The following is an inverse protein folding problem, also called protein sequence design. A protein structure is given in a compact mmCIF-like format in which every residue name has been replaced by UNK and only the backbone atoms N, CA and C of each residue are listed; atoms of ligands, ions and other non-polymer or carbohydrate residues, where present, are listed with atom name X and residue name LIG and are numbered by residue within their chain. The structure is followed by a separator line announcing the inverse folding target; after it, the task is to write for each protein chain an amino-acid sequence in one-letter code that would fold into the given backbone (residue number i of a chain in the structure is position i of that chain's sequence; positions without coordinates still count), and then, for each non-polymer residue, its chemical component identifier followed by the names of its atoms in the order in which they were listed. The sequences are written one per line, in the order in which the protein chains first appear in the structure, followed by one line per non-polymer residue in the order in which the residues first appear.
data_IF_329024107503
#
_entry.id   IF_329024107503
#
_cell.length_a   1.000
_cell.length_b   1.000
_cell.length_c   1.000
_cell.angle_alpha   90.00
_cell.angle_beta   90.00
_cell.angle_gamma   90.00
#
_symmetry.space_group_name_H-M   'P 1'
#
loop_
_entity.id
_entity.type
_entity.pdbx_description
1 polymer ?
#
# COMPACT_ATOMS: atom_id res chain seq x y z
N UNK A 1 -25.50 18.27 -15.19
CA UNK A 1 -26.93 18.41 -15.03
C UNK A 1 -27.71 17.74 -15.73
N UNK A 2 -28.02 16.70 -15.55
CA UNK A 2 -29.41 15.05 -16.90
C UNK A 2 -30.27 14.99 -15.91
N UNK A 3 -31.54 15.27 -16.25
CA UNK A 3 -32.43 15.15 -15.88
C UNK A 3 -33.83 14.55 -16.62
N UNK A 4 -33.81 13.08 -16.51
CA UNK A 4 -35.25 12.65 -17.59
C UNK A 4 -36.54 12.46 -16.61
N UNK A 5 -37.45 12.83 -17.31
CA UNK A 5 -38.92 12.85 -16.95
C UNK A 5 -39.60 12.31 -18.07
N UNK A 6 -40.88 11.73 -17.32
CA UNK A 6 -41.43 11.07 -18.05
C UNK A 6 -42.84 11.59 -18.07
N UNK A 7 -43.73 11.12 -19.46
CA UNK A 7 -45.40 11.36 -18.71
C UNK A 7 -45.59 10.66 -19.46
N UNK A 8 -47.36 10.23 -19.83
CA UNK A 8 -47.83 9.62 -20.63
C UNK A 8 -47.40 10.08 -22.11
N UNK A 9 -47.50 10.60 -22.44
CA UNK A 9 -47.42 11.86 -23.46
C UNK A 9 -45.95 11.82 -24.49
N UNK A 10 -45.27 12.29 -23.13
CA UNK A 10 -43.91 13.04 -23.36
C UNK A 10 -42.78 12.13 -22.59
N UNK A 11 -41.43 12.20 -23.35
CA UNK A 11 -40.24 11.74 -22.76
C UNK A 11 -39.52 13.54 -22.79
N UNK A 12 -38.82 13.89 -21.66
CA UNK A 12 -38.33 15.11 -21.35
C UNK A 12 -36.88 14.96 -21.01
N UNK A 13 -35.85 15.57 -21.53
CA UNK A 13 -34.76 15.42 -21.60
C UNK A 13 -33.96 16.76 -21.82
N UNK A 14 -33.50 17.17 -20.02
CA UNK A 14 -32.68 17.98 -20.10
C UNK A 14 -30.85 17.77 -19.70
N UNK A 15 -30.09 18.77 -20.24
CA UNK A 15 -28.72 18.37 -20.13
C UNK A 15 -28.41 19.72 -19.98
N UNK A 16 -27.69 20.21 -19.29
CA UNK A 16 -27.57 21.01 -18.93
C UNK A 16 -28.51 22.35 -19.00
N UNK A 17 -28.36 23.32 -19.79
CA UNK A 17 -29.30 24.40 -19.82
C UNK A 17 -30.38 23.82 -21.44
N UNK A 18 -30.46 22.58 -21.42
CA UNK A 18 -31.44 22.57 -22.82
C UNK A 18 -32.20 21.60 -22.67
N UNK A 19 -33.74 21.93 -22.77
CA UNK A 19 -35.06 20.95 -23.19
C UNK A 19 -34.88 20.29 -23.81
N UNK A 20 -35.18 19.06 -24.05
CA UNK A 20 -35.21 18.28 -25.17
C UNK A 20 -37.07 17.61 -24.67
N UNK A 21 -37.92 17.72 -25.67
CA UNK A 21 -39.03 17.24 -25.50
C UNK A 21 -39.34 16.20 -26.86
N UNK A 22 -39.57 14.91 -26.49
CA UNK A 22 -40.38 14.20 -27.77
C UNK A 22 -41.39 14.09 -26.74
N UNK A 23 -42.13 13.89 -28.33
CA UNK A 23 -43.70 13.29 -27.85
C UNK A 23 -43.87 11.84 -28.20
N UNK A 24 -44.43 10.79 -27.26
CA UNK A 24 -44.98 9.53 -27.39
C UNK A 24 -45.71 9.16 -28.59
N UNK A 25 -45.75 8.54 -29.20
CA UNK A 25 -46.34 8.03 -30.46
C UNK A 25 -47.20 6.72 -29.81
N UNK A 26 -48.19 6.78 -29.64
CA UNK A 26 -48.95 6.01 -29.36
C UNK A 26 -49.11 4.66 -30.42
N UNK A 27 -48.67 3.43 -30.11
CA UNK A 27 -48.93 2.42 -31.01
C UNK A 27 -49.98 1.78 -30.62
N UNK A 28 -51.18 2.64 -32.10
CA UNK A 28 -52.19 1.08 -32.03
C UNK A 28 -51.81 0.63 -33.47
N UNK A 29 -52.14 -0.86 -32.92
CA UNK A 29 -51.71 -2.04 -33.62
C UNK A 29 -53.08 -2.40 -34.53
N UNK A 30 -52.99 -1.36 -35.46
CA UNK A 30 -53.88 -2.43 -36.81
C UNK A 30 -52.56 -1.98 -38.27
N UNK A 31 -52.60 -2.64 -38.95
CA UNK A 31 -52.04 -2.36 -40.09
C UNK A 31 -53.36 -1.42 -41.18
N UNK A 32 -53.24 -0.38 -40.68
CA UNK A 32 -53.77 0.64 -41.39
C UNK A 32 -53.12 0.85 -43.25
N UNK A 33 -53.98 0.59 -44.01
CA UNK A 33 -53.64 1.25 -45.62
C UNK A 33 -52.70 2.50 -44.91
N UNK A 34 -51.81 2.28 -46.01
CA UNK A 34 -50.84 3.94 -45.85
C UNK A 34 -51.88 5.28 -46.29
N UNK A 35 -52.11 5.96 -45.57
CA UNK A 35 -52.63 7.27 -45.13
C UNK A 35 -52.49 7.29 -46.85
N UNK A 36 -51.35 7.51 -47.38
CA UNK A 36 -50.96 8.14 -49.08
C UNK A 36 -51.63 7.33 -50.27
N UNK A 37 -52.15 5.84 -49.95
CA UNK A 37 -52.55 5.54 -50.91
C UNK A 37 -53.88 5.80 -50.55
N UNK A 38 -54.83 5.90 -49.67
CA UNK A 38 -56.14 6.95 -49.69
C UNK A 38 -56.27 7.47 -50.18
N UNK A 39 -55.24 8.82 -49.76
CA UNK A 39 -55.23 10.11 -50.72
C UNK A 39 -54.69 10.17 -51.92
N UNK A 40 -54.15 9.66 -52.65
CA UNK A 40 -53.58 9.47 -53.98
C UNK A 40 -54.89 9.24 -55.28
N UNK A 41 -55.47 8.02 -54.28
CA UNK A 41 -56.77 7.28 -54.91
C UNK A 41 -57.28 8.19 -56.27
N UNK A 42 -57.74 9.06 -55.70
CA UNK A 42 -58.99 10.53 -56.00
C UNK A 42 -57.66 11.30 -57.36
N UNK A 43 -56.83 11.37 -57.68
CA UNK A 43 -55.88 11.96 -58.16
C UNK A 43 -56.39 10.90 -60.04
N UNK A 44 -56.67 11.83 -60.89
CA UNK A 44 -57.18 10.69 -62.22
C UNK A 44 -55.90 10.72 -62.66
N UNK A 45 -54.78 11.39 -63.02
CA UNK A 45 -53.63 11.28 -63.35
C UNK A 45 -52.56 10.64 -62.62
N UNK A 46 -52.32 9.12 -63.43
CA UNK A 46 -51.99 7.87 -62.87
C UNK A 46 -50.14 8.11 -62.81
N UNK A 47 -49.34 9.04 -63.46
CA UNK A 47 -48.22 9.41 -63.14
C UNK A 47 -48.13 10.51 -62.05
N UNK A 48 -49.00 11.39 -61.68
CA UNK A 48 -49.01 12.28 -60.37
C UNK A 48 -48.98 11.47 -59.08
N UNK A 49 -50.22 10.45 -59.41
CA UNK A 49 -50.34 9.79 -58.19
C UNK A 49 -49.10 8.69 -57.93
N UNK A 50 -48.42 8.54 -58.97
CA UNK A 50 -47.14 7.45 -59.00
C UNK A 50 -46.33 8.20 -57.89
N UNK A 51 -45.46 9.10 -58.55
CA UNK A 51 -44.52 10.35 -58.22
C UNK A 51 -45.09 11.05 -57.03
N UNK A 52 -46.25 11.49 -56.05
CA UNK A 52 -46.55 11.37 -54.94
C UNK A 52 -46.58 10.46 -53.91
N UNK A 53 -46.86 8.87 -54.37
CA UNK A 53 -46.32 8.17 -53.99
C UNK A 53 -45.15 7.46 -53.06
N UNK A 54 -44.34 8.05 -54.18
CA UNK A 54 -42.49 7.56 -54.25
C UNK A 54 -42.43 8.30 -53.27
N UNK A 55 -42.94 10.04 -53.41
CA UNK A 55 -41.87 11.15 -52.22
C UNK A 55 -42.40 10.45 -51.34
N UNK A 56 -43.85 10.29 -51.02
CA UNK A 56 -44.18 9.69 -49.74
C UNK A 56 -43.44 8.71 -49.20
N UNK A 57 -42.77 7.09 -49.62
CA UNK A 57 -42.37 6.35 -49.54
C UNK A 57 -41.04 6.75 -49.13
N UNK A 58 -40.61 8.00 -50.02
CA UNK A 58 -38.95 7.71 -50.30
C UNK A 58 -38.60 9.08 -48.06
N UNK A 59 -39.55 10.06 -48.36
CA UNK A 59 -39.92 10.45 -46.56
C UNK A 59 -40.03 10.31 -46.26
N UNK A 60 -40.83 8.60 -45.65
CA UNK A 60 -41.08 7.80 -45.07
C UNK A 60 -39.68 7.27 -44.72
N UNK A 61 -39.02 6.51 -45.45
CA UNK A 61 -37.90 5.62 -45.20
C UNK A 61 -36.47 6.75 -44.50
N UNK A 62 -36.41 7.93 -45.21
CA UNK A 62 -35.59 9.28 -44.85
C UNK A 62 -35.91 8.84 -42.95
N UNK A 63 -37.31 9.21 -42.40
CA UNK A 63 -37.63 9.62 -41.14
C UNK A 63 -36.98 8.33 -40.61
N UNK A 64 -37.41 7.22 -41.32
CA UNK A 64 -37.24 6.04 -40.25
C UNK A 64 -35.82 5.53 -40.22
N UNK A 65 -34.92 6.39 -41.28
CA UNK A 65 -33.32 6.19 -40.98
C UNK A 65 -32.75 7.21 -39.84
N UNK A 66 -33.52 8.04 -39.86
CA UNK A 66 -32.99 8.89 -39.04
C UNK A 66 -33.45 9.13 -37.74
N UNK A 67 -34.35 8.44 -37.20
CA UNK A 67 -35.07 7.76 -36.05
C UNK A 67 -34.46 6.38 -35.52
N UNK A 68 -34.07 5.68 -36.52
CA UNK A 68 -32.67 4.10 -36.34
C UNK A 68 -31.65 5.23 -35.61
N UNK A 69 -30.87 6.45 -36.11
CA UNK A 69 -29.71 6.77 -36.09
C UNK A 69 -30.14 7.36 -34.59
N UNK A 70 -31.28 8.04 -34.07
CA UNK A 70 -31.27 8.87 -32.98
C UNK A 70 -31.30 7.66 -32.03
N UNK A 71 -32.21 6.44 -32.36
CA UNK A 71 -31.79 5.44 -31.36
C UNK A 71 -30.66 4.29 -30.85
N UNK A 72 -30.25 4.47 -31.86
CA UNK A 72 -28.35 3.90 -31.66
C UNK A 72 -27.72 5.18 -30.73
N UNK A 73 -27.76 6.33 -31.31
CA UNK A 73 -26.85 7.64 -30.29
C UNK A 73 -27.55 7.51 -28.87
N UNK A 74 -28.70 7.15 -28.63
CA UNK A 74 -28.83 7.02 -26.92
C UNK A 74 -28.04 6.20 -26.26
N UNK A 75 -27.83 4.93 -26.60
CA UNK A 75 -27.26 4.06 -25.99
C UNK A 75 -25.81 4.40 -25.78
N UNK A 76 -25.18 5.13 -26.85
CA UNK A 76 -23.76 5.54 -27.38
C UNK A 76 -23.65 6.82 -25.77
N UNK A 77 -24.76 7.69 -25.16
CA UNK A 77 -24.40 9.02 -24.83
C UNK A 77 -24.79 8.29 -23.26
N UNK A 78 -25.37 7.37 -22.88
CA UNK A 78 -25.57 6.94 -21.89
C UNK A 78 -24.26 6.00 -21.60
N UNK A 79 -24.20 5.36 -22.09
CA UNK A 79 -22.73 4.27 -21.50
C UNK A 79 -21.82 5.42 -21.51
N UNK A 80 -21.44 6.53 -22.54
CA UNK A 80 -20.31 7.76 -22.35
C UNK A 80 -20.35 7.96 -21.09
N UNK A 81 -22.12 8.64 -20.51
CA UNK A 81 -22.26 9.49 -19.15
C UNK A 81 -22.15 8.10 -17.46
N UNK A 82 -22.07 6.79 -17.96
CA UNK A 82 -22.13 5.95 -17.31
C UNK A 82 -20.47 5.64 -16.90
N UNK A 83 -19.90 5.88 -17.70
CA UNK A 83 -18.43 5.91 -17.58
C UNK A 83 -17.64 7.11 -16.91
N UNK A 84 -18.29 8.14 -17.46
CA UNK A 84 -17.47 8.93 -17.01
C UNK A 84 -17.81 9.42 -15.35
N UNK A 85 -19.15 8.73 -14.74
CA UNK A 85 -19.97 8.91 -13.41
C UNK A 85 -18.69 8.21 -12.49
N UNK A 86 -18.37 6.58 -12.75
CA UNK A 86 -17.52 5.76 -12.52
C UNK A 86 -16.43 6.11 -12.34
N UNK A 87 -16.04 7.04 -13.50
CA UNK A 87 -14.05 7.71 -13.39
C UNK A 87 -14.09 8.76 -11.79
N UNK A 88 -15.24 9.67 -12.17
CA UNK A 88 -15.63 10.62 -10.98
C UNK A 88 -15.95 10.05 -9.50
N UNK A 89 -16.71 8.87 -9.66
CA UNK A 89 -16.64 7.93 -8.14
C UNK A 89 -14.97 7.36 -8.19
N UNK A 90 -14.39 7.16 -8.43
CA UNK A 90 -13.28 6.19 -8.69
C UNK A 90 -12.25 7.36 -8.26
N UNK A 91 -12.28 8.37 -8.59
CA UNK A 91 -11.07 9.59 -8.63
C UNK A 91 -11.97 10.51 -7.16
N UNK A 92 -12.89 10.57 -6.67
CA UNK A 92 -13.44 10.85 -5.51
C UNK A 92 -12.79 9.89 -4.30
N UNK A 93 -13.24 9.09 -4.63
CA UNK A 93 -12.65 7.82 -3.38
C UNK A 93 -11.11 7.96 -3.40
N UNK A 94 -9.97 8.26 -4.71
CA UNK A 94 -9.07 8.37 -4.59
C UNK A 94 -8.70 9.09 -3.68
N UNK A 95 -9.53 10.16 -4.16
CA UNK A 95 -8.60 11.71 -3.38
C UNK A 95 -9.49 11.72 -1.51
N UNK A 96 -10.40 10.92 -1.31
CA UNK A 96 -10.42 10.65 -0.39
C UNK A 96 -9.40 10.07 0.65
N UNK A 97 -9.43 8.74 -0.17
CA UNK A 97 -8.51 8.33 0.92
C UNK A 97 -6.84 8.86 0.83
N UNK A 98 -6.53 9.60 0.04
CA UNK A 98 -5.40 10.54 0.04
C UNK A 98 -5.29 11.31 1.15
N UNK A 99 -6.85 12.32 1.29
CA UNK A 99 -6.69 13.15 2.86
C UNK A 99 -6.57 11.85 3.86
N UNK A 100 -7.28 11.38 3.93
CA UNK A 100 -7.34 10.28 4.93
C UNK A 100 -5.78 9.96 5.24
N UNK A 101 -5.04 9.41 4.64
CA UNK A 101 -3.21 8.72 4.63
C UNK A 101 -2.86 10.31 5.08
N UNK A 102 -2.83 11.61 4.54
CA UNK A 102 -2.70 12.69 4.62
C UNK A 102 -2.95 12.62 6.11
N UNK A 103 -4.14 12.94 6.38
CA UNK A 103 -4.38 13.01 7.72
C UNK A 103 -3.36 12.35 9.30
N UNK A 104 -3.63 11.11 9.00
CA UNK A 104 -3.10 10.11 9.85
C UNK A 104 -1.46 9.92 9.82
N UNK A 105 -1.26 10.56 8.72
CA UNK A 105 0.53 11.23 8.87
C UNK A 105 1.01 12.54 9.63
N UNK A 106 -0.10 12.97 9.43
CA UNK A 106 0.16 14.40 10.19
C UNK A 106 -0.34 14.06 11.34
N UNK A 107 -1.23 13.10 12.25
CA UNK A 107 -1.64 12.82 13.41
C UNK A 107 -0.03 11.75 13.93
N UNK A 108 0.26 11.00 13.26
CA UNK A 108 1.38 10.39 13.21
C UNK A 108 2.79 11.13 13.85
N UNK A 109 2.65 11.99 13.27
CA UNK A 109 3.59 12.69 12.78
C UNK A 109 3.77 14.04 14.57
N UNK A 110 2.73 14.26 14.54
CA UNK A 110 2.40 15.12 16.22
C UNK A 110 2.54 14.19 17.23
N UNK A 111 2.27 12.87 17.22
CA UNK A 111 2.05 11.75 18.36
C UNK A 111 3.34 11.47 18.58
N UNK A 112 4.88 10.98 17.80
CA UNK A 112 5.96 11.30 17.57
C UNK A 112 6.46 12.21 18.33
N UNK A 113 6.51 13.63 17.60
CA UNK A 113 7.00 14.51 18.02
C UNK A 113 7.16 14.68 19.86
N UNK A 114 6.00 14.31 20.34
CA UNK A 114 5.51 14.29 21.35
C UNK A 114 6.42 13.19 22.26
N UNK A 115 6.17 11.89 21.88
CA UNK A 115 6.61 11.21 22.96
C UNK A 115 8.29 10.22 22.42
N UNK A 116 8.67 10.26 21.18
CA UNK A 116 9.66 10.13 20.69
C UNK A 116 11.24 11.17 21.30
N UNK A 117 11.03 11.81 21.85
CA UNK A 117 12.10 12.72 22.29
C UNK A 117 12.86 11.82 23.83
N UNK A 118 11.99 11.54 24.17
CA UNK A 118 11.86 11.00 25.98
C UNK A 118 12.21 9.88 25.66
N UNK A 119 12.84 8.93 24.23
CA UNK A 119 12.41 7.36 24.13
C UNK A 119 13.88 7.36 23.53
N UNK A 120 14.37 8.21 21.94
CA UNK A 120 15.39 8.16 20.94
C UNK A 120 16.38 9.04 21.14
N UNK A 121 16.70 10.03 21.99
CA UNK A 121 17.49 11.30 21.64
C UNK A 121 18.12 10.78 22.47
N UNK A 122 18.43 10.04 23.30
CA UNK A 122 19.59 9.44 24.57
C UNK A 122 20.39 8.08 23.68
N UNK A 123 20.09 8.29 22.27
CA UNK A 123 20.91 6.61 21.89
C UNK A 123 21.25 7.27 20.27
N UNK A 124 21.25 8.68 20.37
CA UNK A 124 22.23 9.22 19.21
C UNK A 124 23.85 9.17 19.27
N UNK A 125 23.85 8.89 18.33
CA UNK A 125 25.47 8.32 18.01
C UNK A 125 25.94 7.31 19.71
N UNK A 126 25.32 6.48 20.56
CA UNK A 126 25.81 5.87 21.12
C UNK A 126 26.57 4.45 20.32
N UNK A 127 26.68 4.13 19.57
CA UNK A 127 27.22 2.69 19.05
C UNK A 127 28.41 3.58 17.81
N UNK A 128 28.73 4.46 17.66
CA UNK A 128 29.70 5.10 16.67
C UNK A 128 30.95 4.36 17.55
N UNK A 129 31.66 3.82 16.31
CA UNK A 129 32.71 3.02 16.41
C UNK A 129 32.65 1.04 16.62
N UNK A 130 30.88 1.06 17.04
CA UNK A 130 30.53 -0.45 17.07
C UNK A 130 30.13 -0.73 15.98
N UNK A 131 30.15 -2.44 16.16
CA UNK A 131 29.71 -2.84 14.90
C UNK A 131 28.09 -3.79 15.16
N UNK A 132 27.29 -3.28 14.57
CA UNK A 132 25.76 -3.45 15.13
C UNK A 132 25.23 -4.73 14.52
N UNK A 133 24.96 -5.75 14.74
CA UNK A 133 23.87 -6.59 14.33
C UNK A 133 22.37 -6.18 13.93
N UNK A 134 21.51 -6.51 12.66
CA UNK A 134 20.30 -6.40 12.70
C UNK A 134 19.79 -8.16 12.47
N UNK A 135 18.90 -8.20 13.64
CA UNK A 135 18.70 -10.20 13.45
C UNK A 135 17.13 -9.92 13.11
N UNK A 136 17.04 -10.45 12.24
CA UNK A 136 15.63 -10.80 11.71
C UNK A 136 14.89 -11.87 11.63
N UNK A 137 13.48 -12.44 11.32
CA UNK A 137 13.02 -13.42 11.47
C UNK A 137 13.65 -14.56 10.13
N UNK A 138 14.15 -14.01 9.13
CA UNK A 138 13.77 -14.99 8.19
C UNK A 138 14.94 -16.62 8.40
N UNK A 139 14.92 -17.53 7.25
CA UNK A 139 15.18 -18.98 7.20
C UNK A 139 16.83 -18.99 7.94
N UNK A 140 17.86 -18.09 7.16
CA UNK A 140 18.57 -17.70 6.81
C UNK A 140 19.72 -17.72 8.21
N UNK A 141 18.67 -17.04 9.62
CA UNK A 141 18.97 -16.62 10.51
C UNK A 141 19.53 -18.49 11.17
N UNK A 142 19.52 -19.02 10.82
CA UNK A 142 19.78 -20.68 11.44
C UNK A 142 21.43 -20.89 10.96
N UNK A 143 21.64 -19.93 9.83
CA UNK A 143 23.12 -20.64 9.51
C UNK A 143 23.61 -19.43 9.97
N UNK A 144 23.29 -18.01 10.53
CA UNK A 144 23.93 -17.32 11.38
C UNK A 144 25.66 -17.98 12.50
N UNK A 145 26.21 -17.09 12.28
CA UNK A 145 27.80 -17.25 13.47
C UNK A 145 27.65 -16.40 14.08
N UNK A 146 27.16 -16.38 15.09
CA UNK A 146 27.41 -15.23 16.28
C UNK A 146 28.53 -14.33 16.63
N UNK A 147 28.89 -13.54 15.80
CA UNK A 147 29.73 -11.92 15.68
C UNK A 147 29.78 -11.69 16.86
N UNK A 148 31.31 -11.00 17.71
CA UNK A 148 31.45 -11.10 18.82
C UNK A 148 31.77 -9.44 18.93
N UNK A 149 31.80 -8.73 19.99
CA UNK A 149 31.51 -7.74 20.61
C UNK A 149 30.69 -6.59 20.04
N UNK A 150 29.52 -7.24 19.24
CA UNK A 150 28.13 -6.21 18.18
C UNK A 150 27.44 -6.41 19.02
N UNK A 151 27.06 -5.29 19.16
CA UNK A 151 25.26 -4.53 19.66
C UNK A 151 24.43 -5.36 18.46
N UNK A 152 23.71 -6.20 19.62
CA UNK A 152 22.23 -6.79 18.36
C UNK A 152 21.59 -6.67 18.79
N UNK A 153 20.49 -5.97 17.96
CA UNK A 153 19.03 -5.45 17.38
C UNK A 153 18.42 -6.56 16.88
N UNK A 154 17.57 -7.00 17.35
CA UNK A 154 16.62 -8.40 17.22
C UNK A 154 15.19 -7.39 16.63
N UNK A 155 14.11 -8.25 15.86
CA UNK A 155 12.98 -8.23 15.45
C UNK A 155 11.81 -8.95 16.01
N UNK A 156 10.52 -8.55 16.58
CA UNK A 156 9.70 -9.71 16.53
C UNK A 156 10.13 -11.02 17.41
N UNK A 157 10.46 -12.73 16.91
CA UNK A 157 10.68 -13.28 17.14
C UNK A 157 12.00 -13.74 17.08
N UNK A 158 12.70 -12.79 16.87
CA UNK A 158 14.33 -12.84 17.03
C UNK A 158 14.74 -12.85 18.56
N UNK A 159 14.43 -13.03 19.84
CA UNK A 159 14.26 -13.11 21.16
C UNK A 159 14.03 -14.57 21.63
N UNK A 160 13.89 -15.70 20.22
CA UNK A 160 13.45 -17.12 20.62
C UNK A 160 15.26 -17.67 19.87
N UNK A 161 15.99 -16.81 18.81
CA UNK A 161 17.13 -16.88 19.01
C UNK A 161 18.24 -16.91 20.04
N UNK A 162 18.35 -18.13 20.44
CA UNK A 162 18.98 -18.66 21.54
C UNK A 162 20.58 -18.19 21.45
N UNK A 163 21.08 -18.50 20.42
CA UNK A 163 22.68 -18.32 19.94
C UNK A 163 23.42 -16.68 20.50
N UNK A 164 22.80 -15.84 20.36
CA UNK A 164 22.81 -14.66 21.19
C UNK A 164 21.98 -13.63 21.76
N UNK A 165 22.64 -12.85 22.79
CA UNK A 165 21.80 -11.95 23.81
C UNK A 165 21.36 -11.03 22.95
N UNK A 166 20.06 -10.07 23.01
CA UNK A 166 20.26 -9.18 22.19
C UNK A 166 19.88 -7.93 23.38
N UNK A 167 20.80 -7.05 22.87
CA UNK A 167 20.90 -5.31 23.30
C UNK A 167 19.62 -4.76 23.35
N UNK A 168 18.90 -4.85 22.12
CA UNK A 168 17.91 -4.05 21.91
C UNK A 168 17.09 -4.89 21.21
N UNK A 169 15.35 -5.14 21.21
CA UNK A 169 14.34 -5.57 20.79
C UNK A 169 13.40 -4.99 20.06
N UNK A 170 12.83 -5.02 18.49
CA UNK A 170 11.73 -4.47 18.29
C UNK A 170 10.68 -4.49 17.84
N UNK A 171 9.23 -4.99 18.68
CA UNK A 171 8.24 -5.71 18.43
C UNK A 171 6.98 -4.75 17.90
N UNK A 172 6.20 -4.81 16.73
CA UNK A 172 5.32 -4.25 16.08
C UNK A 172 4.08 -5.36 15.50
N UNK A 173 4.26 -6.22 15.43
CA UNK A 173 3.19 -7.20 14.99
C UNK A 173 2.26 -8.11 15.87
N UNK A 174 1.33 -7.25 16.24
CA UNK A 174 0.45 -8.18 16.91
C UNK A 174 -0.31 -9.39 16.23
N UNK A 175 -0.56 -9.39 15.23
CA UNK A 175 -1.17 -10.77 14.44
C UNK A 175 0.10 -12.18 14.08
N UNK A 176 1.46 -12.03 13.97
CA UNK A 176 2.66 -12.67 14.26
C UNK A 176 3.09 -12.90 15.67
N UNK A 177 2.44 -12.75 16.91
CA UNK A 177 3.14 -12.56 17.99
C UNK A 177 1.41 -13.25 18.68
N UNK A 178 1.42 -14.70 19.53
CA UNK A 178 0.22 -14.41 20.47
C UNK A 178 0.68 -13.91 21.90
N UNK A 179 -0.81 -13.19 22.45
CA UNK A 179 -0.35 -13.11 24.02
C UNK A 179 0.70 -14.00 24.68
N UNK A 180 1.02 -14.95 24.57
CA UNK A 180 2.20 -15.26 25.27
C UNK A 180 3.30 -15.21 25.12
N UNK A 181 3.63 -15.24 23.49
CA UNK A 181 4.71 -14.88 22.99
C UNK A 181 5.02 -13.07 22.86
N UNK A 182 4.07 -12.42 23.41
CA UNK A 182 4.42 -10.86 23.82
C UNK A 182 4.32 -10.74 25.08
N UNK A 183 4.03 -11.71 26.39
CA UNK A 183 4.26 -11.72 27.45
C UNK A 183 5.99 -12.21 27.32
N UNK A 184 6.02 -13.05 26.95
CA UNK A 184 7.63 -14.14 26.52
C UNK A 184 8.38 -12.89 26.07
N UNK A 185 8.21 -12.08 25.21
CA UNK A 185 9.19 -11.27 24.94
C UNK A 185 8.94 -9.98 25.80
N UNK A 186 8.64 -9.53 26.89
CA UNK A 186 8.61 -8.53 27.58
C UNK A 186 9.61 -8.80 29.01
N UNK A 187 9.18 -10.61 29.37
CA UNK A 187 10.18 -11.05 30.21
C UNK A 187 11.32 -11.54 29.50
N UNK A 188 11.99 -11.07 27.98
CA UNK A 188 13.01 -11.84 27.49
C UNK A 188 14.22 -10.94 28.22
N UNK A 189 15.68 -10.91 28.89
CA UNK A 189 16.22 -10.63 29.48
C UNK A 189 16.20 -9.21 29.61
N UNK A 190 15.21 -9.54 31.16
CA UNK A 190 14.81 -8.20 31.89
C UNK A 190 16.05 -7.48 32.51
N UNK A 191 16.41 -6.64 32.36
CA UNK A 191 17.52 -5.54 33.07
C UNK A 191 18.79 -5.54 32.19
N UNK A 192 18.72 -6.40 31.03
CA UNK A 192 19.96 -6.57 29.86
C UNK A 192 19.21 -5.74 28.12
N UNK A 193 18.12 -6.30 28.00
CA UNK A 193 17.55 -6.33 26.52
C UNK A 193 16.70 -4.98 26.77
N UNK A 194 16.73 -3.67 26.30
CA UNK A 194 15.88 -2.58 25.91
C UNK A 194 14.56 -3.07 24.88
N UNK A 195 13.46 -2.70 24.95
CA UNK A 195 12.19 -3.19 24.10
C UNK A 195 11.83 -1.58 23.78
N UNK A 196 11.35 -2.09 22.55
CA UNK A 196 10.38 -1.15 22.00
C UNK A 196 9.46 -1.88 21.07
N UNK A 197 8.31 -1.11 21.42
CA UNK A 197 6.80 -1.44 20.92
C UNK A 197 6.27 -0.53 19.96
N UNK A 198 5.96 -0.96 18.61
CA UNK A 198 5.70 -0.06 17.43
C UNK A 198 4.13 -0.05 17.22
N UNK A 199 3.68 0.64 17.66
CA UNK A 199 2.00 1.41 17.05
C UNK A 199 2.18 1.98 15.89
N UNK A 200 0.74 1.98 15.02
CA UNK A 200 1.03 2.97 13.71
C UNK A 200 -0.04 4.14 13.91
N UNK A 201 -1.02 3.99 15.36
CA UNK A 201 -1.47 4.86 15.84
C UNK A 201 -2.43 4.24 17.33
N UNK A 202 -2.75 5.60 17.81
CA UNK A 202 -3.36 5.11 19.27
C UNK A 202 -4.30 4.68 19.41
N UNK A 203 -5.35 4.22 18.45
CA UNK A 203 -6.00 3.44 18.46
C UNK A 203 -5.73 1.81 18.52
N UNK A 204 -4.56 1.93 18.08
CA UNK A 204 -3.81 0.63 17.73
C UNK A 204 -3.03 -0.01 19.34
N UNK A 205 -2.64 1.08 20.44
CA UNK A 205 -2.52 0.71 21.76
C UNK A 205 -2.75 -0.39 22.21
N UNK A 206 -4.35 0.09 22.31
CA UNK A 206 -5.07 -1.27 23.03
C UNK A 206 -5.47 -2.66 22.03
N UNK A 207 -5.21 -2.38 21.03
CA UNK A 207 -5.17 -3.96 19.94
C UNK A 207 -3.68 -4.90 19.70
N UNK A 208 -2.81 -3.91 19.57
CA UNK A 208 -1.08 -4.47 19.74
C UNK A 208 -0.29 -4.59 20.77
N UNK A 209 -0.90 -4.43 21.74
CA UNK A 209 -0.02 -4.85 23.59
C UNK A 209 -1.20 -4.25 24.51
N UNK A 210 -1.43 -5.72 24.76
CA UNK A 210 -2.53 -5.69 26.18
C UNK A 210 -2.15 -4.27 27.16
N UNK A 211 -3.12 -3.74 27.75
CA UNK A 211 -2.85 -3.09 28.39
C UNK A 211 -2.00 -2.74 29.53
N UNK A 212 -2.23 -4.30 30.06
CA UNK A 212 -1.42 -4.74 31.46
C UNK A 212 0.26 -5.25 31.23
N UNK A 213 0.51 -5.32 29.77
CA UNK A 213 1.74 -5.14 29.47
C UNK A 213 2.67 -3.58 29.20
N UNK A 214 1.96 -3.15 28.97
CA UNK A 214 2.76 -1.91 29.19
C UNK A 214 2.24 -0.44 29.78
N UNK A 215 1.56 -0.72 31.10
CA UNK A 215 1.37 -0.43 32.38
C UNK A 215 1.97 -0.74 33.23
N UNK A 216 2.83 -1.91 33.28
CA UNK A 216 3.10 -2.46 34.51
C UNK A 216 4.91 -2.80 34.01
N UNK A 217 5.47 -2.03 32.56
CA UNK A 217 6.67 -2.32 32.09
C UNK A 217 6.97 -0.94 31.52
N UNK A 218 8.68 -0.95 32.28
CA UNK A 218 9.69 -0.18 31.35
C UNK A 218 9.57 0.03 29.35
N UNK A 219 8.31 -0.36 29.41
CA UNK A 219 8.33 -0.30 27.86
C UNK A 219 8.21 0.81 26.93
N UNK A 220 9.28 1.43 25.80
CA UNK A 220 9.59 2.08 24.93
C UNK A 220 8.58 1.82 23.91
N UNK A 221 7.39 3.04 23.81
CA UNK A 221 6.25 2.83 22.85
C UNK A 221 6.87 3.76 21.89
N UNK A 222 7.02 3.47 20.69
CA UNK A 222 6.96 4.34 19.35
C UNK A 222 6.09 4.98 18.43
N UNK A 223 6.12 5.43 17.50
CA UNK A 223 5.05 5.32 16.34
C UNK A 223 5.76 5.14 15.13
N UNK A 224 5.20 4.29 14.43
CA UNK A 224 5.65 3.98 13.33
C UNK A 224 4.55 4.76 11.87
N UNK A 225 5.20 5.18 10.99
CA UNK A 225 4.12 5.50 9.82
C UNK A 225 3.69 3.96 9.15
N UNK A 226 2.35 4.60 8.60
CA UNK A 226 1.94 3.08 7.96
C UNK A 226 1.70 2.90 6.67
N UNK A 227 2.50 1.53 6.51
CA UNK A 227 2.81 1.01 5.66
C UNK A 227 1.76 1.00 4.21
N UNK A 228 2.57 0.96 2.81
CA UNK A 228 1.79 1.22 1.65
C UNK A 228 0.96 2.71 1.35
N UNK A 229 1.40 3.80 2.80
CA UNK A 229 1.48 4.91 2.30
C UNK A 229 2.46 5.80 1.47
N UNK A 230 2.15 6.99 0.43
CA UNK A 230 3.01 7.99 -0.09
C UNK A 230 3.99 8.76 0.96
N UNK A 231 3.39 8.52 2.07
CA UNK A 231 4.42 9.23 3.19
C UNK A 231 5.56 8.62 4.19
N UNK A 232 5.71 7.21 3.76
CA UNK A 232 6.21 6.24 4.42
C UNK A 232 7.44 6.51 3.70
N UNK A 233 8.59 6.49 4.90
CA UNK A 233 10.52 7.34 4.59
C UNK A 233 11.02 6.98 5.85
N UNK A 234 11.87 6.64 5.36
CA UNK A 234 13.22 7.13 6.18
C UNK A 234 13.46 8.35 6.54
N UNK A 235 13.76 8.57 8.04
CA UNK A 235 13.81 9.95 8.60
C UNK A 235 15.15 9.62 9.29
N UNK A 236 16.12 11.15 9.32
CA UNK A 236 17.18 11.52 9.80
C UNK A 236 16.90 11.49 11.32
N UNK A 237 15.34 12.27 11.75
CA UNK A 237 15.73 12.38 12.76
C UNK A 237 14.46 11.59 13.55
N UNK A 238 14.92 10.61 14.23
CA UNK A 238 13.70 9.76 14.85
C UNK A 238 13.28 10.15 16.04
N UNK A 239 13.40 10.84 16.51
CA UNK A 239 13.16 11.80 17.68
C UNK A 239 12.09 12.83 17.61
N UNK A 240 11.87 12.90 16.02
CA UNK A 240 10.34 13.77 16.03
C UNK A 240 9.74 12.92 14.78
N UNK A 241 10.54 11.99 13.94
CA UNK A 241 9.21 11.71 12.87
C UNK A 241 8.96 10.37 13.80
N UNK A 242 7.77 9.79 12.43
CA UNK A 242 7.48 8.71 12.96
C UNK A 242 9.13 7.31 12.20
N UNK A 243 8.27 5.74 12.50
CA UNK A 243 9.66 4.78 12.03
C UNK A 243 9.31 4.85 10.86
N UNK A 244 9.72 4.27 9.69
CA UNK A 244 8.95 3.45 8.84
C UNK A 244 8.56 1.93 9.04
N UNK A 245 7.86 1.51 8.21
CA UNK A 245 7.71 -0.17 8.40
C UNK A 245 7.52 -0.55 6.88
N UNK A 246 7.61 -0.49 6.02
CA UNK A 246 7.67 -1.01 4.52
C UNK A 246 7.04 -2.78 4.39
N UNK A 247 5.95 -2.88 5.39
CA UNK A 247 5.84 -4.18 5.36
C UNK A 247 6.50 -5.00 6.43
N UNK A 248 7.78 -4.48 7.30
CA UNK A 248 8.68 -4.98 8.21
C UNK A 248 8.80 -4.64 9.22
N UNK A 249 8.67 -4.89 10.50
CA UNK A 249 9.39 -4.09 11.26
C UNK A 249 11.18 -3.60 11.32
N UNK A 250 11.95 -4.46 10.18
CA UNK A 250 13.46 -4.30 10.55
C UNK A 250 13.62 -3.04 9.99
N UNK A 251 12.54 -2.21 9.26
CA UNK A 251 13.02 -0.90 8.82
C UNK A 251 13.07 -0.02 9.79
N UNK A 252 12.12 -0.28 10.95
CA UNK A 252 12.33 0.31 12.24
C UNK A 252 13.33 0.40 12.98
N UNK A 253 13.65 -0.55 12.92
CA UNK A 253 15.10 -1.23 13.49
C UNK A 253 16.46 -0.95 13.03
N UNK A 254 16.10 -0.79 11.57
CA UNK A 254 17.63 -0.09 11.15
C UNK A 254 17.91 1.23 10.83
N UNK A 255 16.43 2.24 10.92
CA UNK A 255 16.46 3.26 10.96
C UNK A 255 17.02 3.52 12.57
N UNK A 256 16.61 3.13 13.52
CA UNK A 256 17.00 3.41 14.41
C UNK A 256 18.63 2.82 15.05
N UNK A 257 19.36 1.91 13.81
CA UNK A 257 20.56 1.19 13.92
C UNK A 257 21.20 2.64 13.42
N UNK A 258 20.52 3.62 12.34
CA UNK A 258 21.27 3.99 11.49
C UNK A 258 21.42 5.83 12.55
N UNK A 259 20.25 6.26 13.27
CA UNK A 259 20.22 6.90 14.38
C UNK A 259 21.67 6.72 15.54
N UNK A 260 22.09 5.52 16.02
CA UNK A 260 22.85 5.52 16.82
C UNK A 260 24.21 5.46 16.09
N UNK A 261 24.95 5.95 14.67
CA UNK A 261 25.62 6.08 14.14
C UNK A 261 26.70 4.94 14.35
N UNK A 262 26.18 3.49 13.94
CA UNK A 262 27.30 2.18 14.07
C UNK A 262 28.84 2.61 12.94
N UNK A 263 29.81 1.98 13.10
CA UNK A 263 30.88 1.51 11.91
C UNK A 263 30.15 0.95 11.23
N UNK A 264 29.33 -0.13 11.41
CA UNK A 264 29.12 -1.54 10.38
C UNK A 264 28.04 -1.55 10.69
N UNK A 265 26.56 -1.87 9.66
CA UNK A 265 25.40 -2.75 10.08
C UNK A 265 25.50 -4.77 9.41
N UNK A 266 25.43 -5.26 10.19
CA UNK A 266 25.28 -6.73 9.72
C UNK A 266 23.85 -7.20 9.38
N UNK A 267 23.46 -7.42 8.65
CA UNK A 267 21.54 -7.87 8.74
C UNK A 267 22.01 -8.98 7.98
N UNK A 268 21.37 -10.08 9.14
CA UNK A 268 21.24 -11.42 9.82
C UNK A 268 19.53 -11.75 9.37
N UNK A 269 18.66 -12.97 8.61
CA UNK A 269 17.74 -13.02 8.52
C UNK A 269 17.05 -11.50 7.62
N UNK A 270 17.77 -11.41 7.19
CA UNK A 270 16.62 -10.54 5.98
C UNK A 270 16.70 -10.66 4.50
N UNK A 271 15.58 -12.36 4.69
CA UNK A 271 15.73 -13.35 3.87
C UNK A 271 15.07 -12.29 2.21
N UNK A 272 14.08 -11.19 2.93
CA UNK A 272 13.07 -11.19 1.63
C UNK A 272 12.62 -12.07 0.56
N UNK A 273 12.06 -13.21 0.69
CA UNK A 273 11.73 -14.16 0.34
C UNK A 273 10.99 -14.90 0.36
N UNK A 274 10.26 -15.77 -0.22
CA UNK A 274 8.91 -16.77 0.21
C UNK A 274 9.48 -17.86 0.51
N UNK A 275 10.13 -17.96 1.30
CA UNK A 275 10.56 -19.13 2.47
C UNK A 275 10.36 -18.95 4.05
N UNK A 276 9.11 -18.13 4.05
CA UNK A 276 8.93 -17.68 5.63
C UNK A 276 9.71 -17.61 6.64
N UNK A 277 9.39 -17.58 7.29
CA UNK A 277 9.88 -17.72 8.97
C UNK A 277 10.73 -18.76 9.51
N UNK A 278 12.30 -18.15 10.57
CA UNK A 278 13.10 -18.94 11.19
C UNK A 278 12.19 -20.19 12.34
N UNK A 279 11.24 -19.56 12.47
CA UNK A 279 10.24 -20.20 13.76
C UNK A 279 9.08 -21.05 12.88
N UNK A 280 8.37 -20.96 11.96
CA UNK A 280 7.30 -21.86 11.38
C UNK A 280 7.29 -21.45 9.90
N UNK A 281 8.22 -21.40 8.95
CA UNK A 281 8.01 -21.58 7.67
C UNK A 281 6.94 -20.80 7.19
N UNK A 282 6.28 -19.91 7.41
CA UNK A 282 5.00 -18.97 7.14
C UNK A 282 5.49 -18.21 6.26
N UNK A 283 4.76 -18.30 4.63
CA UNK A 283 5.29 -17.42 3.75
C UNK A 283 5.08 -16.12 4.01
N UNK A 284 5.84 -14.95 3.72
CA UNK A 284 5.42 -13.82 3.52
C UNK A 284 5.00 -13.41 2.13
N UNK A 285 3.98 -12.73 2.22
CA UNK A 285 3.29 -12.05 0.72
C UNK A 285 3.84 -11.08 0.66
N UNK A 286 4.65 -10.65 1.08
CA UNK A 286 4.93 -8.68 1.11
C UNK A 286 6.07 -8.48 0.20
N UNK A 287 6.95 -9.74 0.32
CA UNK A 287 8.05 -9.55 -0.27
C UNK A 287 8.82 -8.08 -1.30
N UNK A 288 7.98 -7.93 -2.04
CA UNK A 288 8.38 -7.11 -2.93
C UNK A 288 8.13 -6.02 -2.65
N UNK A 289 7.58 -5.68 -1.82
CA UNK A 289 6.98 -4.32 -1.28
C UNK A 289 8.25 -4.18 -0.15
N UNK A 290 9.15 -5.47 0.83
CA UNK A 290 9.91 -5.32 1.40
C UNK A 290 11.32 -4.78 0.34
N UNK A 291 11.27 -5.34 -0.44
CA UNK A 291 12.55 -5.07 -1.38
C UNK A 291 12.56 -3.73 -2.09
N UNK A 292 11.55 -3.06 -2.25
CA UNK A 292 10.83 -1.42 -2.11
C UNK A 292 11.87 -1.17 -0.76
N UNK A 293 11.02 -1.32 0.11
CA UNK A 293 11.67 -0.66 1.57
C UNK A 293 13.53 -1.01 1.84
N UNK A 294 13.80 -1.86 1.17
CA UNK A 294 15.52 -1.96 1.18
C UNK A 294 16.09 -1.18 -0.08
N UNK A 295 15.94 -0.67 -1.07
CA UNK A 295 15.97 0.36 -1.96
C UNK A 295 15.89 1.79 -1.46
N UNK A 296 14.73 1.66 -0.84
CA UNK A 296 14.65 3.25 0.49
C UNK A 296 16.15 3.54 1.33
N UNK A 297 16.08 2.22 2.02
CA UNK A 297 17.19 2.09 3.14
C UNK A 297 18.52 2.57 2.53
N UNK A 298 18.88 1.74 1.29
CA UNK A 298 20.14 1.63 0.43
C UNK A 298 20.40 3.24 0.06
N UNK A 299 19.27 3.88 -0.08
CA UNK A 299 19.29 5.16 -0.69
C UNK A 299 19.57 6.37 0.06
N UNK A 300 19.01 6.27 1.47
CA UNK A 300 19.07 6.85 2.80
C UNK A 300 19.90 6.60 3.81
N UNK A 301 20.50 5.53 4.03
CA UNK A 301 21.93 5.56 4.51
C UNK A 301 22.74 5.67 3.48
N UNK A 302 23.29 5.85 2.07
CA UNK A 302 24.39 5.96 1.49
C UNK A 302 24.16 8.09 1.20
N UNK A 303 23.08 8.63 1.07
CA UNK A 303 23.33 9.96 1.73
C UNK A 303 23.19 10.43 2.88
N UNK A 304 22.55 9.51 3.88
CA UNK A 304 22.81 10.70 5.22
C UNK A 304 23.76 10.04 6.13
N UNK A 305 24.39 9.19 5.86
CA UNK A 305 25.11 8.19 6.84
C UNK A 305 26.17 7.38 5.83
N UNK A 306 26.71 8.03 5.10
CA UNK A 306 27.88 7.47 3.79
C UNK A 306 28.92 6.48 4.40
N UNK A 307 29.61 6.82 5.41
CA UNK A 307 30.49 6.19 6.70
C UNK A 307 29.98 4.74 7.10
N UNK A 308 28.93 4.73 7.12
CA UNK A 308 28.00 3.74 7.69
C UNK A 308 28.15 2.54 6.79
N UNK A 309 29.36 1.25 6.84
CA UNK A 309 29.29 0.01 6.03
C UNK A 309 28.11 -1.17 6.44
N UNK A 310 27.64 -1.32 5.50
CA UNK A 310 25.85 -2.18 5.28
C UNK A 310 26.57 -3.94 4.72
N UNK A 311 26.69 -4.82 5.16
CA UNK A 311 27.05 -6.20 4.64
C UNK A 311 25.94 -7.33 5.11
N UNK A 312 25.31 -8.06 4.18
CA UNK A 312 24.59 -8.91 4.29
C UNK A 312 24.81 -9.89 4.92
N UNK A 313 24.23 -11.27 5.41
CA UNK A 313 25.40 -12.10 5.85
C UNK A 313 24.04 -13.08 5.20
N UNK A 314 24.60 -13.86 4.47
CA UNK A 314 23.52 -15.24 3.56
C UNK A 314 22.56 -14.90 2.78
N UNK A 315 22.48 -13.40 2.54
CA UNK A 315 21.64 -12.94 1.50
C UNK A 315 20.80 -13.88 0.72
N UNK A 316 19.61 -13.66 0.57
CA UNK A 316 18.90 -14.26 -0.24
C UNK A 316 17.93 -13.26 -1.51
N UNK A 317 17.01 -12.58 -1.18
CA UNK A 317 16.55 -11.42 -1.74
C UNK A 317 17.17 -10.38 -1.64
N UNK A 318 17.53 -10.13 -0.78
CA UNK A 318 19.26 -8.90 -0.97
C UNK A 318 20.86 -8.81 -1.96
N UNK A 319 21.02 -10.25 -2.39
CA UNK A 319 21.68 -10.60 -3.08
C UNK A 319 22.21 -9.88 -3.79
N UNK A 320 23.63 -8.89 -3.60
CA UNK A 320 23.73 -7.40 -4.75
C UNK A 320 23.68 -6.90 -4.18
N UNK A 321 22.73 -6.43 -3.30
CA UNK A 321 22.44 -5.12 -2.75
C UNK A 321 23.38 -4.62 -1.78
N UNK A 322 23.68 -4.97 -1.11
CA UNK A 322 25.09 -4.57 -0.57
C UNK A 322 26.03 -5.38 -0.37
N UNK A 323 27.27 -5.20 0.33
CA UNK A 323 28.01 -6.18 0.12
C UNK A 323 28.26 -7.68 1.17
N UNK A 324 28.04 -8.68 0.40
CA UNK A 324 27.60 -10.12 0.83
C UNK A 324 28.55 -10.62 1.46
N UNK A 325 28.27 -11.48 2.50
CA UNK A 325 29.47 -12.95 2.95
C UNK A 325 28.52 -13.69 3.41
N UNK A 326 29.24 -15.07 3.17
CA UNK A 326 28.41 -15.87 3.75
C UNK A 326 29.04 -16.71 4.14
N UNK A 327 28.64 -17.33 5.63
CA UNK A 327 28.93 -18.36 6.48
C UNK A 327 29.11 -20.11 5.62
N UNK A 328 30.38 -20.33 6.39
CA UNK A 328 31.09 -21.68 5.62
C UNK A 328 32.14 -22.59 6.65
N UNK A 329 31.67 -23.71 7.24
CA UNK A 329 32.99 -24.04 8.25
C UNK A 329 33.57 -23.33 9.30
N UNK A 330 31.70 -22.59 10.15
CA UNK A 330 32.48 -21.63 11.15
C UNK A 330 33.08 -20.34 10.85
N UNK A 331 32.98 -19.84 9.55
CA UNK A 331 33.80 -18.50 8.93
C UNK A 331 32.99 -17.99 7.85
N UNK A 332 33.00 -16.41 7.91
CA UNK A 332 32.72 -15.77 6.82
C UNK A 332 33.75 -15.36 5.76
N UNK A 333 33.11 -15.84 4.42
CA UNK A 333 33.55 -15.21 3.02
C UNK A 333 33.07 -14.11 2.71
N UNK A 334 33.80 -13.67 1.52
CA UNK A 334 32.98 -12.98 0.61
C UNK A 334 32.71 -13.29 -0.63
N UNK A 335 32.03 -12.74 -1.82
CA UNK A 335 32.03 -13.51 -2.94
C UNK A 335 33.34 -14.37 -4.00
N UNK A 336 34.18 -13.43 -3.34
CA UNK A 336 35.03 -13.77 -4.27
C UNK A 336 35.93 -15.15 -3.26
N UNK A 337 35.50 -15.82 -2.11
CA UNK A 337 36.12 -16.67 -1.45
C UNK A 337 37.18 -16.27 -0.78
N UNK A 338 37.55 -14.81 -0.63
CA UNK A 338 38.61 -14.42 0.77
C UNK A 338 37.21 -14.49 2.02
N UNK A 339 38.20 -15.08 3.09
CA UNK A 339 37.91 -14.51 4.83
C UNK A 339 37.43 -13.08 5.27
N UNK A 340 36.66 -13.51 5.29
CA UNK A 340 35.84 -11.60 6.01
C UNK A 340 36.56 -11.89 7.14
N UNK A 341 37.22 -11.02 7.67
CA UNK A 341 37.88 -10.53 9.17
C UNK A 341 37.07 -9.30 9.48
N UNK A 342 36.59 -9.85 11.18
CA UNK A 342 35.79 -8.85 11.71
C UNK A 342 36.62 -7.77 12.39
#
# INVERSE_FOLDING_TARGET
FFQKSETDKYIIIKILFIKITFKKKHRNNKPQKSDIDTIVWWIPIKSLRDSIRNIYYEYKNNLNQSNSRINNLYPFIENGYSDIHKKFDDLYTYVENRLSDFHNSVKNMILSSSIHPKIFTKYLNVNKNKDVVLIVTGPTLNNYIPIRNCVNVGVNHAFKYNKVDLDYLFIQDNKALTYNELKDSVNYGISKCIKFYGIISDREIERTIPKKIYENSDCNIYIVERAWTPFETFNYNISIFPLPSFGSIAFAALNFIAWTHPKRIFLVGCDCSAGGHFVDNKDTSHYGYMLYGWNQAKLFLSYHYPDIEIISINPIGLKGMFKDIYSKDGKYFDDDGKEFIF
#
